data_IF_611121840835
#
_entry.id   IF_611121840835
#
_cell.length_a   1.000
_cell.length_b   1.000
_cell.length_c   1.000
_cell.angle_alpha   90.00
_cell.angle_beta   90.00
_cell.angle_gamma   90.00
#
_symmetry.space_group_name_H-M   'P 1'
#
loop_
_entity.id
_entity.type
_entity.pdbx_description
1 polymer ?
#
# COMPACT_ATOMS: atom_id res chain seq x y z
N UNK A 1 -12.84 26.62 4.37
CA UNK A 1 -13.96 25.14 5.33
C UNK A 1 -13.46 23.77 4.29
N UNK A 2 -13.14 23.09 5.24
CA UNK A 2 -13.29 21.88 4.75
C UNK A 2 -14.49 20.85 4.13
N UNK A 3 -14.02 20.63 3.26
CA UNK A 3 -14.92 19.82 2.67
C UNK A 3 -15.16 18.01 3.11
N UNK A 4 -16.11 18.46 3.81
CA UNK A 4 -16.86 16.81 4.51
C UNK A 4 -17.30 16.26 3.07
N UNK A 5 -16.25 15.31 2.96
CA UNK A 5 -16.45 13.94 2.39
C UNK A 5 -17.92 13.29 2.57
N UNK A 6 -18.76 13.57 1.64
CA UNK A 6 -20.08 13.32 1.63
C UNK A 6 -20.27 11.71 2.62
N UNK A 7 -20.64 11.56 3.01
CA UNK A 7 -21.09 10.34 3.54
C UNK A 7 -21.52 9.43 2.82
N UNK A 8 -21.32 8.07 2.15
CA UNK A 8 -22.00 7.03 1.36
C UNK A 8 -23.39 6.86 1.61
N UNK A 9 -24.18 6.58 1.14
CA UNK A 9 -25.52 6.12 1.47
C UNK A 9 -25.53 4.98 1.77
N UNK A 10 -26.21 4.71 2.80
CA UNK A 10 -26.45 3.40 3.45
C UNK A 10 -26.54 2.06 2.66
N UNK A 11 -27.39 2.60 1.46
CA UNK A 11 -26.99 1.65 0.25
C UNK A 11 -25.89 1.03 -0.41
N UNK A 12 -25.19 1.87 -0.38
CA UNK A 12 -23.87 2.24 -1.19
C UNK A 12 -23.08 1.05 -0.01
N UNK A 13 -23.35 1.56 1.27
CA UNK A 13 -22.06 0.75 2.19
C UNK A 13 -22.64 -0.62 2.31
N UNK A 14 -24.08 -0.65 2.16
CA UNK A 14 -24.13 -2.66 2.30
C UNK A 14 -24.02 -3.01 1.01
N UNK A 15 -24.01 -2.60 -0.24
CA UNK A 15 -23.66 -3.37 -1.20
C UNK A 15 -22.34 -3.51 -0.90
N UNK A 16 -20.90 -2.61 -0.58
CA UNK A 16 -19.68 -2.42 -0.70
C UNK A 16 -19.69 -3.70 0.51
N UNK A 17 -20.08 -3.27 1.21
CA UNK A 17 -20.33 -4.65 2.70
C UNK A 17 -20.34 -6.08 2.22
N UNK A 18 -21.67 -6.11 1.02
CA UNK A 18 -21.95 -7.42 0.22
C UNK A 18 -20.63 -7.86 -0.50
N UNK A 19 -20.19 -7.10 -1.39
CA UNK A 19 -18.95 -7.33 -2.14
C UNK A 19 -17.86 -8.09 -1.73
N UNK A 20 -17.59 -7.42 -0.36
CA UNK A 20 -16.30 -8.09 0.33
C UNK A 20 -16.68 -8.96 0.73
N UNK A 21 -18.03 -9.31 1.54
CA UNK A 21 -17.65 -10.95 1.87
C UNK A 21 -18.28 -11.95 0.54
N UNK A 22 -18.53 -11.24 -0.63
CA UNK A 22 -18.56 -12.17 -1.19
C UNK A 22 -17.30 -12.97 -2.05
N UNK A 23 -16.63 -11.58 -2.03
CA UNK A 23 -15.17 -11.87 -2.25
C UNK A 23 -14.17 -13.01 -1.90
N UNK A 24 -14.42 -12.24 -0.07
CA UNK A 24 -13.64 -12.90 1.11
C UNK A 24 -14.26 -14.69 0.91
N UNK A 25 -15.58 -14.94 1.11
CA UNK A 25 -16.00 -16.04 1.41
C UNK A 25 -15.93 -17.00 0.21
N UNK A 26 -15.94 -16.49 -1.08
CA UNK A 26 -15.96 -17.22 -2.34
C UNK A 26 -14.06 -17.88 -2.60
N UNK A 27 -14.53 -19.58 -1.59
CA UNK A 27 -13.04 -20.34 -1.62
C UNK A 27 -12.67 -20.60 -3.34
N UNK A 28 -12.94 -20.52 -4.23
CA UNK A 28 -12.20 -20.33 -5.65
C UNK A 28 -10.84 -19.36 -6.47
N UNK A 29 -11.31 -18.25 -5.10
CA UNK A 29 -10.40 -17.31 -4.92
C UNK A 29 -8.97 -18.09 -4.33
N UNK A 30 -8.57 -18.86 -3.35
CA UNK A 30 -7.74 -19.45 -2.72
C UNK A 30 -7.00 -20.34 -4.12
N UNK A 31 -8.16 -20.96 -4.83
CA UNK A 31 -7.24 -21.90 -5.45
C UNK A 31 -6.58 -21.23 -7.17
N UNK A 32 -7.34 -20.49 -7.14
CA UNK A 32 -6.78 -19.28 -8.50
C UNK A 32 -4.84 -18.93 -8.25
N UNK A 33 -4.76 -18.46 -7.01
CA UNK A 33 -3.56 -18.05 -6.59
C UNK A 33 -2.53 -18.55 -6.75
N UNK A 34 -2.76 -20.56 -7.01
CA UNK A 34 -1.68 -21.05 -6.63
C UNK A 34 -0.90 -21.06 -7.83
N UNK A 35 -1.48 -20.65 -9.71
CA UNK A 35 -0.96 -21.42 -10.41
C UNK A 35 -0.17 -19.90 -11.08
N UNK A 36 0.92 -20.02 -10.85
CA UNK A 36 2.05 -18.57 -11.33
C UNK A 36 2.18 -18.45 -12.84
N UNK A 37 1.88 -19.39 -13.63
CA UNK A 37 2.05 -19.61 -15.15
C UNK A 37 1.02 -19.27 -16.00
N UNK A 38 -0.05 -19.14 -15.58
CA UNK A 38 -1.21 -18.11 -16.41
C UNK A 38 -1.80 -16.66 -16.21
N UNK A 39 -2.05 -16.38 -17.28
CA UNK A 39 -2.71 -14.89 -17.19
C UNK A 39 -3.60 -14.51 -16.21
N UNK A 40 -3.16 -14.04 -15.03
CA UNK A 40 -3.98 -13.64 -13.87
C UNK A 40 -4.98 -12.94 -14.45
N UNK A 41 -5.58 -11.99 -15.36
CA UNK A 41 -6.42 -11.34 -15.74
C UNK A 41 -7.60 -12.39 -16.27
N UNK A 42 -7.53 -13.49 -17.32
CA UNK A 42 -8.04 -14.39 -17.72
C UNK A 42 -8.48 -14.69 -16.58
N UNK A 43 -7.86 -15.20 -15.62
CA UNK A 43 -8.32 -16.42 -14.71
C UNK A 43 -9.30 -16.14 -13.75
N UNK A 44 -8.75 -14.71 -13.31
CA UNK A 44 -9.87 -13.71 -12.36
C UNK A 44 -11.25 -13.40 -12.69
N UNK A 45 -11.23 -13.45 -14.40
CA UNK A 45 -12.66 -13.40 -14.74
C UNK A 45 -13.01 -14.70 -14.88
N UNK A 46 -12.72 -16.14 -14.37
CA UNK A 46 -13.52 -17.07 -14.51
C UNK A 46 -14.30 -16.89 -12.74
N UNK A 47 -13.34 -16.38 -11.61
CA UNK A 47 -13.99 -16.40 -10.27
C UNK A 47 -14.81 -15.21 -10.18
N UNK A 48 -15.04 -14.07 -10.90
CA UNK A 48 -15.63 -13.59 -11.19
C UNK A 48 -16.91 -13.54 -11.79
N UNK A 49 -17.14 -14.20 -12.93
CA UNK A 49 -18.14 -14.74 -13.42
C UNK A 49 -18.97 -16.01 -12.44
N UNK A 50 -17.99 -16.42 -11.52
CA UNK A 50 -18.80 -17.44 -10.85
C UNK A 50 -19.47 -16.72 -9.45
N UNK A 51 -18.67 -15.87 -9.05
CA UNK A 51 -19.54 -14.29 -8.06
C UNK A 51 -20.70 -14.13 -8.58
N UNK A 52 -20.52 -13.40 -9.84
CA UNK A 52 -21.88 -13.12 -10.51
C UNK A 52 -22.80 -13.86 -10.56
N UNK A 53 -22.74 -15.42 -10.97
CA UNK A 53 -23.96 -16.45 -10.75
C UNK A 53 -24.60 -16.64 -9.36
N UNK A 54 -23.39 -16.58 -8.68
CA UNK A 54 -24.14 -16.03 -6.73
C UNK A 54 -25.08 -14.94 -6.50
N UNK A 55 -24.64 -13.83 -7.24
CA UNK A 55 -25.09 -12.29 -6.99
C UNK A 55 -26.73 -12.58 -7.81
N UNK A 56 -26.79 -13.47 -8.81
CA UNK A 56 -27.70 -13.38 -9.73
C UNK A 56 -29.11 -14.26 -9.23
N UNK A 57 -28.53 -15.04 -8.17
CA UNK A 57 -29.28 -15.93 -6.97
C UNK A 57 -29.55 -14.93 -5.52
N UNK A 58 -28.83 -13.94 -5.69
CA UNK A 58 -29.89 -13.44 -4.66
C UNK A 58 -31.35 -12.75 -4.46
N UNK A 59 -31.84 -12.39 -4.00
CA UNK A 59 -33.47 -12.16 -3.74
C UNK A 59 -32.97 -10.62 -3.89
N UNK A 60 -32.39 -10.08 -4.10
CA UNK A 60 -31.73 -7.93 -4.34
C UNK A 60 -32.59 -7.72 -5.38
N UNK A 61 -33.73 -6.46 -5.07
CA UNK A 61 -33.73 -5.67 -6.32
C UNK A 61 -33.16 -5.44 -7.80
N UNK A 62 -33.65 -6.44 -9.00
CA UNK A 62 -32.84 -6.29 -10.20
C UNK A 62 -32.10 -5.38 -10.59
N UNK A 63 -32.28 -3.81 -10.34
CA UNK A 63 -31.62 -2.66 -10.65
C UNK A 63 -30.58 -2.77 -9.97
N UNK A 64 -30.30 -3.19 -8.54
CA UNK A 64 -28.94 -3.18 -7.80
C UNK A 64 -28.20 -4.56 -8.03
N UNK A 65 -28.16 -5.49 -8.67
CA UNK A 65 -27.57 -6.58 -9.16
C UNK A 65 -26.27 -5.70 -10.09
N UNK A 66 -26.61 -5.07 -11.44
CA UNK A 66 -25.13 -4.28 -11.97
C UNK A 66 -24.22 -3.40 -10.98
N UNK A 67 -25.02 -2.77 -10.09
CA UNK A 67 -24.58 -2.08 -8.81
C UNK A 67 -23.48 -3.02 -8.39
N UNK A 68 -23.85 -4.13 -7.59
CA UNK A 68 -23.54 -5.14 -6.78
C UNK A 68 -21.98 -5.74 -7.56
N UNK A 69 -21.79 -6.01 -8.80
CA UNK A 69 -21.47 -6.71 -9.68
C UNK A 69 -20.27 -5.90 -10.17
N UNK A 70 -20.37 -4.32 -10.29
CA UNK A 70 -19.54 -3.41 -10.20
C UNK A 70 -18.07 -3.69 -9.09
N UNK A 71 -19.49 -3.21 -7.99
CA UNK A 71 -18.41 -3.57 -6.33
C UNK A 71 -17.50 -4.95 -6.81
N UNK A 72 -18.41 -5.77 -6.90
CA UNK A 72 -17.49 -7.05 -6.88
C UNK A 72 -16.21 -6.80 -7.92
N UNK A 73 -16.03 -6.38 -8.63
CA UNK A 73 -15.16 -6.46 -9.74
C UNK A 73 -14.53 -5.59 -8.92
N UNK A 74 -14.34 -4.47 -8.33
CA UNK A 74 -13.56 -3.22 -8.00
C UNK A 74 -12.84 -3.85 -6.80
N UNK A 75 -13.65 -4.61 -5.43
CA UNK A 75 -13.24 -5.29 -4.77
C UNK A 75 -12.50 -6.63 -4.70
N UNK A 76 -12.53 -7.26 -5.71
CA UNK A 76 -12.08 -8.37 -6.15
C UNK A 76 -10.19 -8.05 -6.49
N UNK A 77 -10.66 -7.22 -7.39
CA UNK A 77 -9.20 -6.36 -7.93
C UNK A 77 -8.19 -6.44 -6.42
N UNK A 78 -9.22 -5.35 -5.85
CA UNK A 78 -8.22 -4.53 -4.93
C UNK A 78 -7.79 -5.32 -3.69
N UNK A 79 -8.96 -6.67 -3.80
CA UNK A 79 -8.05 -7.70 -3.02
C UNK A 79 -7.07 -8.82 -3.22
N UNK A 80 -7.00 -9.14 -4.75
CA UNK A 80 -5.77 -9.43 -5.69
C UNK A 80 -4.94 -8.67 -5.89
N UNK A 81 -4.70 -7.68 -5.79
CA UNK A 81 -3.89 -6.91 -5.73
C UNK A 81 -2.66 -7.06 -4.60
N UNK A 82 -3.71 -6.68 -3.48
CA UNK A 82 -2.78 -6.70 -2.15
C UNK A 82 -2.78 -7.78 -1.40
N UNK A 83 -2.82 -9.36 -2.14
CA UNK A 83 -2.20 -10.52 -1.79
C UNK A 83 -1.19 -10.97 -2.30
N UNK A 84 -1.64 -10.68 -3.84
CA UNK A 84 -0.07 -10.40 -4.76
C UNK A 84 0.65 -9.44 -4.33
N UNK A 85 0.52 -8.39 -3.68
CA UNK A 85 1.68 -7.78 -2.94
C UNK A 85 2.43 -7.98 -1.89
N UNK A 86 1.27 -8.89 -0.73
CA UNK A 86 1.96 -9.13 0.46
C UNK A 86 3.17 -11.03 0.11
N UNK A 87 2.31 -11.62 -1.14
CA UNK A 87 3.17 -12.97 -1.02
C UNK A 87 4.65 -12.24 -1.87
N UNK A 88 4.50 -11.84 -2.70
CA UNK A 88 5.87 -11.44 -3.52
C UNK A 88 6.98 -10.06 -2.82
N UNK A 89 5.79 -9.48 -2.28
CA UNK A 89 6.71 -8.17 -1.39
C UNK A 89 7.44 -8.50 -0.23
N UNK A 90 6.36 -9.47 1.03
CA UNK A 90 6.62 -9.81 2.29
C UNK A 90 6.85 -11.12 2.30
N UNK A 91 6.28 -12.24 1.89
CA UNK A 91 6.53 -13.50 2.38
C UNK A 91 7.65 -14.18 1.74
N UNK A 92 7.94 -13.85 0.25
CA UNK A 92 9.16 -14.02 -0.69
C UNK A 92 8.64 -15.57 -0.81
N UNK A 93 7.27 -15.98 -0.59
CA UNK A 93 7.07 -17.56 -0.22
C UNK A 93 6.53 -17.76 -1.92
N UNK A 94 6.27 -19.55 -1.75
CA UNK A 94 5.57 -20.06 -3.24
C UNK A 94 4.25 -19.59 -2.60
N UNK A 95 3.56 -19.26 -3.66
CA UNK A 95 1.63 -19.10 -3.90
C UNK A 95 0.85 -20.04 -3.32
N UNK A 96 1.84 -21.55 -2.93
CA UNK A 96 0.65 -22.14 -2.40
C UNK A 96 0.15 -22.53 -1.12
N UNK A 97 0.94 -21.64 -0.49
CA UNK A 97 0.37 -21.84 1.14
C UNK A 97 -1.40 -21.29 1.28
N UNK A 98 -2.22 -22.18 1.04
CA UNK A 98 -3.85 -22.05 1.12
C UNK A 98 -4.18 -21.36 2.89
N UNK A 99 -3.81 -22.06 3.67
CA UNK A 99 -3.40 -21.43 4.99
C UNK A 99 -3.60 -19.68 5.14
N UNK A 100 -2.30 -19.46 5.15
CA UNK A 100 -1.88 -18.70 4.98
C UNK A 100 -2.33 -17.36 3.89
N UNK A 101 -2.62 -17.66 2.69
CA UNK A 101 -4.11 -16.59 1.67
C UNK A 101 -5.22 -16.91 2.82
N UNK A 102 -5.66 -17.56 3.52
CA UNK A 102 -7.01 -17.63 4.03
C UNK A 102 -6.72 -16.64 5.11
N UNK A 103 -5.71 -16.88 6.01
CA UNK A 103 -5.28 -15.67 7.02
C UNK A 103 -5.45 -14.21 6.10
N UNK A 104 -4.50 -13.81 5.27
CA UNK A 104 -4.32 -12.57 5.04
C UNK A 104 -5.47 -12.14 4.34
N UNK A 105 -6.61 -13.04 3.48
CA UNK A 105 -7.82 -12.47 3.15
C UNK A 105 -8.51 -12.67 4.31
N UNK A 106 -9.06 -12.89 5.06
CA UNK A 106 -9.70 -12.76 6.38
C UNK A 106 -8.95 -11.72 7.05
N UNK A 107 -7.59 -11.49 7.65
CA UNK A 107 -6.92 -10.01 8.14
C UNK A 107 -7.23 -8.90 7.22
N UNK A 108 -8.24 -9.09 6.12
CA UNK A 108 -8.24 -7.24 5.10
C UNK A 108 -9.36 -6.85 5.98
N UNK A 109 -8.93 -5.50 5.66
CA UNK A 109 -9.80 -4.30 6.78
C UNK A 109 -10.30 -3.30 5.56
N UNK A 110 -11.54 -3.09 5.16
CA UNK A 110 -11.88 -2.98 4.32
C UNK A 110 -12.84 -1.08 4.67
N UNK A 111 -12.72 -0.15 4.13
CA UNK A 111 -13.34 1.20 4.25
C UNK A 111 -15.10 0.97 3.90
N UNK A 112 -15.68 1.91 4.53
CA UNK A 112 -17.37 1.95 4.22
C UNK A 112 -17.33 2.40 2.80
N UNK A 113 -16.60 2.63 2.21
CA UNK A 113 -16.79 3.14 0.47
C UNK A 113 -16.20 1.58 -0.41
N UNK A 114 -16.13 0.39 0.33
CA UNK A 114 -15.40 -1.07 -0.03
C UNK A 114 -14.23 -0.22 -0.92
N UNK A 115 -13.28 0.47 -0.01
CA UNK A 115 -11.81 0.31 -0.39
C UNK A 115 -10.96 -0.40 0.87
N UNK A 116 -9.71 -1.07 0.20
CA UNK A 116 -9.05 -2.04 1.10
C UNK A 116 -8.39 -0.64 1.90
N UNK A 117 -8.21 -1.02 2.86
CA UNK A 117 -7.78 0.20 4.09
C UNK A 117 -6.34 -0.89 4.07
N UNK A 118 -5.21 -0.97 3.83
CA UNK A 118 -3.95 -1.08 3.85
C UNK A 118 -3.38 -0.94 5.45
N UNK A 119 -3.26 -0.15 5.86
CA UNK A 119 -2.54 0.57 7.22
C UNK A 119 -3.19 -0.23 8.22
N UNK A 120 -4.68 -0.40 8.26
CA UNK A 120 -5.58 -1.62 9.32
C UNK A 120 -5.20 -2.98 9.05
N UNK A 121 -5.17 -3.59 7.82
CA UNK A 121 -5.38 -4.28 6.98
C UNK A 121 -4.06 -5.19 7.70
N UNK A 122 -2.52 -4.84 7.41
CA UNK A 122 -1.31 -4.88 7.92
C UNK A 122 -0.95 -5.01 9.47
N UNK A 123 -2.18 -3.95 10.15
CA UNK A 123 -1.87 -3.50 11.66
C UNK A 123 -2.20 -5.05 12.45
N UNK A 124 -3.43 -5.37 11.54
CA UNK A 124 -4.33 -6.82 11.98
C UNK A 124 -3.59 -7.93 11.83
N UNK A 125 -2.96 -8.25 10.02
CA UNK A 125 -2.22 -8.90 10.13
C UNK A 125 -0.81 -9.26 10.92
N UNK A 126 -0.23 -8.17 11.50
CA UNK A 126 0.94 -7.86 11.93
C UNK A 126 0.58 -8.38 13.61
N UNK A 127 -0.88 -8.30 13.78
CA UNK A 127 -1.23 -8.61 15.15
C UNK A 127 -1.76 -10.62 15.24
N UNK A 128 -1.54 -11.00 14.35
CA UNK A 128 -2.68 -12.24 13.97
C UNK A 128 -1.53 -13.39 14.27
N UNK A 129 -2.06 -14.59 15.22
CA UNK A 129 -1.47 -15.27 15.59
C UNK A 129 -1.66 -16.56 14.40
N UNK A 130 -2.25 -16.65 13.77
CA UNK A 130 -2.48 -17.50 12.34
C UNK A 130 -1.33 -17.28 11.50
N UNK A 131 -0.11 -16.38 11.82
CA UNK A 131 1.20 -16.17 10.98
C UNK A 131 2.04 -16.11 12.25
N UNK A 132 3.33 -16.67 11.74
CA UNK A 132 4.82 -16.48 12.00
C UNK A 132 5.11 -15.26 13.01
N UNK A 133 5.92 -15.40 13.69
CA UNK A 133 6.44 -14.19 14.07
C UNK A 133 7.10 -12.82 13.39
N UNK A 134 7.99 -13.82 12.88
CA UNK A 134 8.79 -13.51 11.28
C UNK A 134 8.05 -12.51 10.34
N UNK A 135 6.70 -13.59 9.85
CA UNK A 135 5.77 -13.06 8.91
C UNK A 135 4.91 -11.78 9.71
N UNK A 136 4.82 -11.69 10.83
CA UNK A 136 4.02 -10.43 11.59
C UNK A 136 5.22 -9.69 11.50
N UNK A 137 6.34 -9.38 11.88
CA UNK A 137 7.38 -8.80 11.47
C UNK A 137 7.68 -8.06 10.36
N UNK A 138 7.82 -8.90 9.18
CA UNK A 138 7.84 -8.25 7.94
C UNK A 138 6.88 -7.71 7.48
N UNK A 139 5.33 -7.96 7.71
CA UNK A 139 4.60 -7.05 7.72
C UNK A 139 4.83 -5.93 8.23
N UNK A 140 4.64 -5.97 9.16
CA UNK A 140 4.70 -4.61 10.17
C UNK A 140 5.79 -3.61 9.23
N UNK A 141 7.32 -4.47 9.24
CA UNK A 141 8.40 -3.71 8.70
C UNK A 141 8.03 -3.28 7.24
N UNK A 142 7.63 -3.71 5.88
CA UNK A 142 6.93 -3.20 4.84
C UNK A 142 5.63 -2.67 4.65
N UNK A 143 5.14 -2.50 5.71
CA UNK A 143 3.87 -1.37 5.50
C UNK A 143 4.26 -0.30 6.48
N UNK A 144 4.99 -0.23 7.09
CA UNK A 144 5.72 0.81 7.96
C UNK A 144 4.43 1.15 9.22
N UNK A 145 4.14 -0.36 9.94
CA UNK A 145 3.65 -0.05 11.12
C UNK A 145 4.14 0.15 12.52
N UNK A 146 4.83 1.11 12.71
CA UNK A 146 5.72 2.09 13.70
C UNK A 146 5.53 1.00 15.06
N UNK A 147 4.41 1.28 15.72
CA UNK A 147 3.65 0.75 16.70
C UNK A 147 4.58 -0.66 17.06
N UNK A 148 3.19 -1.59 15.83
CA UNK A 148 3.87 -2.66 15.74
C UNK A 148 5.57 -3.37 15.90
N UNK A 149 6.42 -2.46 14.59
CA UNK A 149 7.46 -3.01 14.94
C UNK A 149 8.84 -2.82 16.27
N UNK A 150 7.79 -2.08 16.98
CA UNK A 150 8.65 -2.19 17.95
C UNK A 150 8.72 -2.76 19.38
N UNK A 151 7.36 -3.22 19.06
CA UNK A 151 6.66 -4.51 19.62
C UNK A 151 7.25 -5.90 19.42
N UNK A 152 7.27 -5.99 18.04
CA UNK A 152 7.77 -7.42 17.64
C UNK A 152 9.40 -7.90 17.33
N UNK A 153 10.18 -6.77 17.67
CA UNK A 153 11.71 -6.69 17.00
C UNK A 153 12.62 -8.07 17.61
N UNK A 154 12.94 -8.71 16.82
CA UNK A 154 13.55 -9.31 17.68
C UNK A 154 15.54 -9.24 17.44
N UNK A 155 15.76 -9.27 18.54
CA UNK A 155 17.66 -8.63 17.95
C UNK A 155 18.53 -9.48 17.25
N UNK A 156 17.97 -10.75 16.82
CA UNK A 156 19.13 -11.90 16.48
C UNK A 156 18.65 -12.45 14.83
N UNK A 157 17.40 -11.48 14.54
CA UNK A 157 16.99 -12.12 12.99
C UNK A 157 18.04 -11.98 12.01
N UNK A 158 18.51 -13.26 11.72
CA UNK A 158 19.28 -13.97 10.08
C UNK A 158 19.37 -12.48 9.75
N UNK A 159 21.33 -12.32 8.85
CA UNK A 159 21.69 -11.31 8.13
C UNK A 159 20.70 -11.58 6.51
N UNK A 160 19.98 -10.26 6.65
CA UNK A 160 18.77 -10.47 5.21
C UNK A 160 20.08 -9.72 4.18
N UNK A 161 19.61 -10.79 3.00
CA UNK A 161 20.57 -10.63 1.80
C UNK A 161 19.68 -9.27 1.48
N UNK A 162 20.39 -7.92 1.12
CA UNK A 162 19.62 -6.60 0.63
C UNK A 162 19.63 -6.58 -0.88
N UNK A 163 17.98 -7.68 -1.50
CA UNK A 163 17.66 -7.88 -2.89
C UNK A 163 16.05 -7.22 -3.06
N UNK A 164 15.79 -7.37 -1.89
CA UNK A 164 14.38 -7.43 -1.87
C UNK A 164 13.87 -6.18 -0.95
N UNK A 165 12.65 -5.65 -1.40
CA UNK A 165 12.05 -4.59 -0.85
C UNK A 165 11.50 -4.60 1.24
N UNK A 166 11.71 -6.20 1.57
CA UNK A 166 11.39 -6.79 2.84
C UNK A 166 12.56 -6.31 3.73
N UNK A 167 13.84 -7.03 3.44
CA UNK A 167 15.20 -6.71 3.46
C UNK A 167 15.67 -4.77 3.74
N UNK A 168 15.14 -4.61 2.34
CA UNK A 168 15.38 -3.10 2.87
C UNK A 168 14.93 -2.07 4.00
N UNK A 169 13.39 -2.64 4.39
CA UNK A 169 12.30 -2.13 5.36
C UNK A 169 12.73 -2.36 7.03
N UNK A 170 13.56 -3.79 6.58
CA UNK A 170 13.81 -4.43 7.59
C UNK A 170 14.89 -3.33 8.37
N UNK A 171 16.10 -3.24 7.31
CA UNK A 171 17.28 -2.58 7.69
C UNK A 171 16.96 -1.05 8.29
N UNK A 172 16.32 -0.30 7.26
CA UNK A 172 14.81 0.76 7.49
C UNK A 172 15.00 0.81 8.87
N UNK A 173 13.93 0.02 9.72
CA UNK A 173 13.57 -0.08 11.13
C UNK A 173 14.86 -0.62 12.12
N UNK A 174 15.99 -1.42 11.62
CA UNK A 174 16.96 -1.66 12.40
C UNK A 174 17.39 -0.24 12.70
N UNK A 175 18.24 0.46 11.90
CA UNK A 175 18.71 1.86 11.87
C UNK A 175 17.92 2.99 12.79
N UNK A 176 16.71 2.86 12.72
CA UNK A 176 15.74 3.77 13.67
C UNK A 176 15.63 3.20 14.70
N UNK A 177 15.86 2.09 15.17
CA UNK A 177 15.74 1.80 16.74
C UNK A 177 16.23 2.12 17.82
N UNK A 178 17.07 3.03 17.12
CA UNK A 178 18.34 4.16 18.24
C UNK A 178 17.80 5.48 18.55
N UNK A 179 16.97 5.97 17.30
CA UNK A 179 16.57 6.99 17.11
C UNK A 179 15.27 7.81 17.17
N UNK A 180 14.58 8.78 16.61
CA UNK A 180 13.45 9.11 16.43
C UNK A 180 13.38 9.44 14.77
N UNK A 181 12.38 8.66 14.35
CA UNK A 181 11.97 8.76 12.66
C UNK A 181 12.01 10.12 11.98
N UNK A 182 11.53 11.23 12.74
CA UNK A 182 11.63 12.68 12.58
C UNK A 182 13.33 13.14 12.16
N UNK A 183 14.07 12.69 13.13
CA UNK A 183 15.43 13.15 12.83
C UNK A 183 15.91 12.81 12.06
N UNK A 184 15.51 11.83 11.01
CA UNK A 184 16.17 11.28 9.53
C UNK A 184 16.58 12.17 9.11
N UNK A 185 17.89 12.61 7.94
CA UNK A 185 17.87 13.03 7.05
C UNK A 185 16.99 13.16 5.84
N UNK A 186 16.82 14.54 5.21
CA UNK A 186 16.26 14.08 4.03
C UNK A 186 16.24 13.02 2.63
N UNK A 187 17.82 13.16 2.71
CA UNK A 187 18.10 12.39 1.71
C UNK A 187 17.44 10.81 1.71
N UNK A 188 17.64 10.26 3.17
CA UNK A 188 17.17 8.76 3.33
C UNK A 188 15.51 9.17 3.41
N UNK A 189 14.96 10.05 3.92
CA UNK A 189 13.06 9.95 3.31
C UNK A 189 13.07 10.23 2.19
N UNK A 190 13.91 10.75 1.49
CA UNK A 190 13.48 10.51 0.28
C UNK A 190 13.48 8.97 -0.39
N UNK A 191 14.67 8.72 0.08
CA UNK A 191 15.28 7.63 -0.78
C UNK A 191 14.12 6.29 -0.28
N UNK A 192 13.43 6.12 0.85
CA UNK A 192 12.47 5.66 1.16
C UNK A 192 11.23 5.13 0.57
N UNK A 193 10.91 6.74 0.53
CA UNK A 193 9.41 7.51 -0.06
C UNK A 193 9.84 6.96 -1.21
N UNK A 194 10.68 6.94 -2.34
CA UNK A 194 11.12 6.65 -3.84
C UNK A 194 10.99 5.31 -4.09
N UNK A 195 11.73 4.34 -3.16
CA UNK A 195 11.66 2.52 -2.83
C UNK A 195 10.00 2.54 -2.60
N UNK A 196 9.16 2.77 -1.64
CA UNK A 196 8.31 2.72 -1.61
C UNK A 196 7.00 2.55 -2.89
N UNK A 197 7.07 3.98 -3.47
CA UNK A 197 6.97 4.31 -4.86
C UNK A 197 7.03 3.61 -5.80
N UNK A 198 8.17 2.87 -5.79
CA UNK A 198 8.48 2.16 -7.16
C UNK A 198 8.03 0.65 -6.86
N UNK A 199 7.60 0.16 -5.05
CA UNK A 199 7.15 -1.30 -5.53
C UNK A 199 5.53 -1.08 -4.96
N UNK A 200 4.81 0.60 -5.14
CA UNK A 200 3.18 0.73 -5.62
C UNK A 200 3.05 0.56 -3.82
N UNK A 201 3.76 0.49 -2.33
CA UNK A 201 3.60 0.54 -1.31
C UNK A 201 2.62 1.79 -0.69
N UNK A 202 1.39 1.85 -1.05
CA UNK A 202 1.08 2.84 -0.07
C UNK A 202 1.03 3.13 1.16
N UNK A 203 0.96 2.44 2.00
CA UNK A 203 1.26 2.30 3.14
C UNK A 203 2.62 2.95 3.37
N UNK A 204 3.50 2.62 3.34
CA UNK A 204 5.14 3.04 3.51
C UNK A 204 5.09 4.73 2.94
N UNK A 205 4.16 4.45 1.38
CA UNK A 205 4.48 6.21 0.81
C UNK A 205 3.68 7.07 2.11
N UNK A 206 2.20 7.07 2.45
CA UNK A 206 1.76 7.82 3.61
C UNK A 206 2.69 7.69 4.87
N UNK A 207 3.30 6.64 5.29
CA UNK A 207 4.31 7.21 6.35
C UNK A 207 5.91 7.86 5.66
N UNK A 208 6.35 7.54 5.05
CA UNK A 208 7.84 8.08 4.44
C UNK A 208 7.05 10.21 3.92
N UNK A 209 6.10 10.09 3.81
CA UNK A 209 5.11 11.31 3.43
C UNK A 209 5.01 12.71 4.53
N UNK A 210 4.77 11.31 5.25
CA UNK A 210 4.22 12.07 6.70
C UNK A 210 5.25 12.80 8.13
N UNK A 211 6.40 11.99 7.54
CA UNK A 211 7.95 12.36 8.53
C UNK A 211 8.61 13.38 7.96
N UNK A 212 8.08 13.85 6.51
CA UNK A 212 8.55 15.18 5.62
C UNK A 212 7.45 16.37 6.27
N UNK A 213 8.77 17.43 6.31
CA UNK A 213 8.25 18.33 6.94
C UNK A 213 7.32 19.39 5.42
N UNK A 214 7.06 20.14 5.56
CA UNK A 214 6.26 20.80 3.98
C UNK A 214 7.28 21.73 2.93
N UNK A 215 8.17 21.62 3.66
CA UNK A 215 9.30 22.68 2.69
C UNK A 215 10.18 21.04 2.07
N UNK A 216 10.36 20.15 2.79
CA UNK A 216 10.99 18.90 1.91
C UNK A 216 9.63 18.42 1.39
N UNK A 217 8.43 18.75 1.57
CA UNK A 217 7.98 17.77 0.42
C UNK A 217 7.54 18.95 -0.68
N UNK A 218 8.06 20.17 -0.41
CA UNK A 218 7.91 21.15 -1.58
C UNK A 218 8.80 21.14 -2.41
N UNK A 219 10.06 20.55 -1.66
CA UNK A 219 11.31 20.57 -2.53
C UNK A 219 11.00 19.20 -3.33
N UNK A 220 10.75 18.25 -3.00
CA UNK A 220 10.36 16.97 -3.69
C UNK A 220 9.80 17.13 -4.36
N UNK A 221 8.41 17.91 -4.79
CA UNK A 221 7.35 18.30 -5.66
C UNK A 221 8.54 18.41 -6.36
N UNK A 222 9.13 19.93 -6.49
CA UNK A 222 9.93 20.79 -7.60
C UNK A 222 10.84 19.65 -8.07
N UNK A 223 11.83 18.80 -7.46
CA UNK A 223 12.42 18.30 -7.88
C UNK A 223 12.00 16.86 -8.95
N UNK A 224 10.97 16.11 -8.65
CA UNK A 224 10.14 15.03 -9.67
C UNK A 224 9.61 16.48 -10.93
N UNK A 225 9.19 17.49 -10.39
CA UNK A 225 8.90 18.43 -11.83
C UNK A 225 9.89 18.68 -12.52
N UNK A 226 10.88 19.11 -12.20
CA UNK A 226 11.71 19.14 -12.73
C UNK A 226 13.05 18.14 -14.00
N UNK A 227 13.26 16.95 -12.68
CA UNK A 227 13.46 16.11 -13.16
C UNK A 227 12.19 15.17 -14.26
N UNK A 228 10.82 15.47 -14.46
CA UNK A 228 10.22 14.92 -15.41
C UNK A 228 10.41 15.22 -16.70
N UNK A 229 11.49 15.88 -17.28
CA UNK A 229 12.17 16.13 -18.47
C UNK A 229 13.06 14.92 -19.02
N UNK A 230 13.74 13.96 -17.38
CA UNK A 230 14.60 12.98 -17.88
C UNK A 230 14.40 11.77 -16.73
N UNK A 231 13.04 11.46 -16.10
CA UNK A 231 12.50 10.47 -15.56
C UNK A 231 13.56 9.19 -14.70
N UNK A 232 13.76 8.41 -16.06
CA UNK A 232 13.89 6.99 -16.41
C UNK A 232 15.47 6.99 -15.60
N UNK A 233 16.43 7.68 -15.85
CA UNK A 233 17.89 7.61 -15.23
C UNK A 233 18.57 7.51 -14.09
N UNK A 234 17.85 8.91 -13.37
CA UNK A 234 17.99 9.16 -11.61
C UNK A 234 17.56 8.22 -10.95
N UNK A 235 16.03 7.53 -11.34
CA UNK A 235 15.43 6.60 -10.64
C UNK A 235 16.31 5.29 -10.20
N UNK A 236 16.56 5.19 -10.79
CA UNK A 236 18.09 3.96 -11.24
C UNK A 236 19.11 4.38 -10.30
N UNK A 237 19.60 6.05 -10.04
CA UNK A 237 20.61 6.18 -10.12
C UNK A 237 19.92 6.33 -8.19
N UNK A 238 19.31 6.42 -7.68
CA UNK A 238 18.86 6.62 -6.91
C UNK A 238 18.55 5.29 -5.69
N UNK A 239 17.50 4.31 -6.67
CA UNK A 239 17.91 3.22 -6.25
C UNK A 239 19.47 2.60 -5.70
N UNK A 240 20.05 2.66 -6.90
CA UNK A 240 22.12 2.22 -7.15
C UNK A 240 22.33 2.60 -5.82
N UNK A 241 21.93 3.89 -5.47
CA UNK A 241 22.72 5.00 -4.17
C UNK A 241 21.94 4.35 -2.99
N UNK A 242 20.71 3.88 -2.97
CA UNK A 242 19.36 3.46 -1.67
C UNK A 242 20.51 2.26 -1.44
N UNK A 243 20.86 1.69 -2.21
CA UNK A 243 21.55 -0.04 -2.22
C UNK A 243 23.16 0.49 -1.77
N UNK A 244 23.84 1.47 -1.97
CA UNK A 244 25.37 1.38 -1.56
C UNK A 244 25.14 1.95 -0.47
N UNK A 245 24.12 2.74 0.07
CA UNK A 245 24.24 3.46 1.64
C UNK A 245 23.53 1.88 2.39
N UNK A 246 23.22 1.40 2.18
CA UNK A 246 22.92 0.32 3.13
C UNK A 246 23.80 -1.10 2.79
N UNK A 247 24.81 -0.83 2.02
CA UNK A 247 25.85 -2.06 1.75
C UNK A 247 27.28 -1.48 2.07
N UNK A 248 27.24 0.02 2.61
CA UNK A 248 28.56 0.56 3.97
C UNK A 248 29.35 -0.73 4.34
N UNK A 249 28.54 -1.68 5.30
CA UNK A 249 28.96 -2.55 6.26
C UNK A 249 28.97 -3.70 5.23
N UNK A 250 28.78 -4.10 4.39
CA UNK A 250 28.66 -6.04 4.20
C UNK A 250 29.55 -6.02 2.48
N UNK A 251 30.23 -6.91 2.80
CA UNK A 251 31.64 -6.97 1.39
C UNK A 251 30.88 -7.24 0.15
N UNK A 252 31.69 -6.42 -0.93
CA UNK A 252 31.80 -6.46 -2.29
C UNK A 252 30.86 -7.61 -2.93
N UNK A 253 30.05 -7.45 -3.71
CA UNK A 253 29.28 -8.49 -4.68
C UNK A 253 28.92 -8.09 -6.17
N UNK A 254 29.25 -9.07 -6.85
CA UNK A 254 29.25 -8.05 -7.96
C UNK A 254 27.85 -7.80 -9.04
N UNK A 255 27.21 -6.90 -9.35
CA UNK A 255 26.36 -6.32 -9.73
C UNK A 255 26.04 -6.88 -11.01
N UNK A 256 24.46 -7.77 -11.10
CA UNK A 256 23.82 -8.10 -12.04
C UNK A 256 22.72 -6.92 -12.54
N UNK A 257 22.87 -7.36 -14.13
CA UNK A 257 22.04 -6.46 -14.67
C UNK A 257 20.48 -7.00 -14.42
N UNK A 258 19.57 -6.58 -13.88
CA UNK A 258 18.14 -6.90 -14.55
C UNK A 258 17.89 -5.47 -14.75
N UNK A 259 17.47 -5.74 -16.32
CA UNK A 259 16.52 -4.74 -17.05
C UNK A 259 14.94 -4.71 -16.77
N UNK A 260 14.82 -3.79 -16.28
CA UNK A 260 12.74 -3.98 -15.60
C UNK A 260 12.31 -3.71 -16.93
N UNK A 261 11.12 -3.81 -17.51
CA UNK A 261 10.43 -3.72 -18.51
C UNK A 261 9.84 -2.24 -18.00
N UNK A 262 9.44 -1.51 -19.29
CA UNK A 262 9.19 0.10 -19.16
C UNK A 262 7.97 0.27 -18.35
N UNK A 263 7.45 1.19 -18.04
CA UNK A 263 6.47 2.09 -16.97
C UNK A 263 5.52 2.13 -17.93
N UNK A 264 4.27 1.97 -17.51
CA UNK A 264 3.08 3.20 -18.11
C UNK A 264 2.99 3.94 -16.95
N UNK A 265 3.51 4.74 -17.62
CA UNK A 265 2.71 6.56 -16.72
C UNK A 265 1.50 6.38 -16.62
N UNK A 266 1.67 7.36 -15.58
CA UNK A 266 -0.05 7.83 -14.99
C UNK A 266 -0.52 7.51 -13.75
N UNK A 267 0.26 7.92 -12.79
CA UNK A 267 -0.77 9.07 -11.29
C UNK A 267 -1.45 9.62 -11.83
N UNK A 268 -2.76 9.52 -11.66
CA UNK A 268 -3.93 10.54 -11.76
C UNK A 268 -3.94 11.20 -10.36
N UNK A 269 -2.96 12.24 -10.49
CA UNK A 269 -3.07 13.30 -9.79
C UNK A 269 -3.91 14.05 -10.49
N UNK A 270 -5.62 13.86 -11.29
CA UNK A 270 -6.24 14.57 -11.63
C UNK A 270 -7.50 14.07 -11.51
N UNK A 271 -8.33 14.61 -10.65
CA UNK A 271 -9.77 15.11 -10.55
C UNK A 271 -10.28 15.59 -9.15
N UNK A 272 -9.70 16.58 -9.12
CA UNK A 272 -10.20 16.74 -7.55
C UNK A 272 -10.02 19.08 -7.41
N UNK A 273 -9.57 19.12 -9.14
CA UNK A 273 -9.79 20.72 -9.17
C UNK A 273 -11.13 21.23 -9.72
N UNK A 274 -11.68 21.29 -9.48
CA UNK A 274 -13.14 22.71 -9.20
C UNK A 274 -13.42 23.28 -8.26
N UNK A 275 -12.55 24.24 -7.94
CA UNK A 275 -13.17 26.03 -7.39
C UNK A 275 -12.57 25.56 -5.86
N UNK A 276 -11.66 26.46 -5.51
CA UNK A 276 -11.77 28.28 -5.21
C UNK A 276 -10.55 28.66 -4.39
N UNK A 277 -9.41 29.08 -5.37
CA UNK A 277 -8.48 29.97 -5.20
C UNK A 277 -9.58 30.77 -4.33
N UNK A 278 -9.42 31.22 -2.58
CA UNK A 278 -9.30 32.71 -2.24
C UNK A 278 -8.13 32.65 -0.97
N UNK A 279 -6.81 33.48 -0.85
CA UNK A 279 -6.10 34.20 -0.35
C UNK A 279 -6.85 35.07 0.56
N UNK A 280 -7.06 34.51 1.85
CA UNK A 280 -7.70 35.38 2.58
C UNK A 280 -6.25 35.99 3.38
N UNK A 281 -5.85 36.87 3.21
CA UNK A 281 -5.65 37.98 3.82
C UNK A 281 -5.92 37.99 5.52
N UNK A 282 -5.21 38.21 6.29
CA UNK A 282 -5.88 37.99 8.18
C UNK A 282 -6.29 39.36 8.24
N UNK A 283 -7.77 39.56 8.75
CA UNK A 283 -8.04 40.62 8.89
C UNK A 283 -8.64 40.37 10.56
N UNK A 284 -8.20 40.65 11.54
CA UNK A 284 -8.14 40.32 12.70
C UNK A 284 -9.22 41.76 13.12
N UNK A 285 -10.71 41.47 13.70
CA UNK A 285 -11.33 42.08 14.38
C UNK A 285 -10.92 42.40 15.72
N UNK A 286 -10.56 43.65 16.47
CA UNK A 286 -10.23 44.30 17.48
C UNK A 286 -11.24 44.53 18.51
N UNK A 287 -11.64 43.74 20.02
CA UNK A 287 -12.78 43.50 20.32
C UNK A 287 -12.70 44.43 21.81
N UNK A 288 -12.89 46.03 21.46
CA UNK A 288 -13.47 46.86 22.14
C UNK A 288 -14.68 47.58 21.38
N UNK A 289 -16.03 47.76 22.12
CA UNK A 289 -16.24 48.21 23.59
C UNK A 289 -17.52 47.65 23.53
N UNK A 290 -17.68 47.37 24.80
CA UNK A 290 -18.53 47.62 25.84
C UNK A 290 -19.19 49.42 26.05
N UNK A 291 -20.32 49.64 25.37
CA UNK A 291 -21.37 50.36 26.62
C UNK A 291 -22.22 50.94 25.38
#
# INVERSE_FOLDING_TARGET
MGSILKLPSLKHMTLARLSVLLCQCNFTFYEYLKETTVDKNKQWLEVETTIFGIVDGFSIPNHLKPMLCTLVSHVGRELLDAVTFLICQVFNSDTGNRILMKSIISGTKWTIYGKLDIRRTAKVLSQSQDLTDQNRLDIACVCCIADVVKDLYIPNTTEYILINLNSLMFYFWKDIKSGDPIEMTYDKKCAMLTISMTHKNQSAVEYFWSLMSNDERNELIINLIQQNYDISDELNVIIDNAADYFNEESFGIPKNDYRYPSFPTVFTFTNGIYGCGIIQTDFEPNPQDNY
#
